data_IF_844647504020
#
_entry.id   IF_844647504020
#
_cell.length_a   1.000
_cell.length_b   1.000
_cell.length_c   1.000
_cell.angle_alpha   90.00
_cell.angle_beta   90.00
_cell.angle_gamma   90.00
#
_symmetry.space_group_name_H-M   'P 1'
#
loop_
_entity.id
_entity.type
_entity.pdbx_description
1 polymer ?
#
# COMPACT_ATOMS: atom_id res chain seq x y z
N UNK A 1 -9.35 -2.06 -8.09
CA UNK A 1 -8.36 -1.83 -7.64
C UNK A 1 -7.58 -3.57 -7.43
N UNK A 2 -5.92 -3.42 -7.66
CA UNK A 2 -4.91 -4.54 -8.09
C UNK A 2 -4.28 -4.58 -6.91
N UNK A 3 -4.69 -5.20 -5.83
CA UNK A 3 -3.47 -5.43 -4.71
C UNK A 3 -2.82 -6.90 -5.12
N UNK A 4 -1.10 -6.47 -4.76
CA UNK A 4 -0.39 -7.60 -4.69
C UNK A 4 -0.11 -8.08 -3.80
N UNK A 5 0.33 -9.14 -3.31
CA UNK A 5 0.57 -9.86 -1.91
C UNK A 5 0.98 -11.28 -2.27
N UNK A 6 2.41 -11.32 -1.70
CA UNK A 6 3.53 -12.77 -1.49
C UNK A 6 3.93 -12.66 -0.37
N UNK A 7 4.43 -13.71 0.07
CA UNK A 7 5.22 -14.16 1.23
C UNK A 7 5.72 -15.61 1.02
N UNK A 8 6.49 -16.05 1.94
CA UNK A 8 7.34 -16.95 2.22
C UNK A 8 7.60 -17.38 3.70
N UNK A 9 7.17 -18.96 4.00
CA UNK A 9 6.91 -18.85 5.41
C UNK A 9 8.69 -20.32 5.53
N UNK A 10 9.39 -19.98 5.68
CA UNK A 10 10.40 -21.02 5.88
C UNK A 10 10.04 -22.19 7.28
N UNK A 11 9.49 -23.15 7.30
CA UNK A 11 8.89 -24.17 8.55
C UNK A 11 9.81 -24.98 8.83
N UNK A 12 10.82 -25.11 10.01
CA UNK A 12 12.22 -26.19 9.90
C UNK A 12 11.17 -26.80 11.46
N UNK A 13 11.15 -28.17 11.45
CA UNK A 13 10.83 -28.92 12.52
C UNK A 13 12.33 -28.67 13.55
N UNK A 14 11.01 -28.30 14.85
CA UNK A 14 12.21 -28.00 16.58
C UNK A 14 12.74 -26.31 16.40
N UNK A 15 12.15 -25.81 15.26
CA UNK A 15 12.97 -24.15 14.76
C UNK A 15 12.20 -23.48 15.18
N UNK A 16 11.92 -22.36 15.23
CA UNK A 16 11.72 -20.79 15.06
C UNK A 16 11.15 -20.41 13.68
N UNK A 17 10.20 -20.80 13.30
CA UNK A 17 9.46 -20.63 12.06
C UNK A 17 10.02 -18.81 11.65
N UNK A 18 10.23 -18.43 10.64
CA UNK A 18 10.73 -17.40 9.55
C UNK A 18 9.87 -17.35 8.63
N UNK A 19 8.65 -15.70 8.59
CA UNK A 19 8.00 -15.50 7.80
C UNK A 19 8.15 -14.02 7.20
N UNK A 20 8.50 -14.19 5.59
CA UNK A 20 8.83 -12.95 5.09
C UNK A 20 7.89 -12.65 3.75
N UNK A 21 7.19 -11.13 4.08
CA UNK A 21 6.11 -11.06 3.27
C UNK A 21 6.22 -9.51 2.21
N UNK A 22 5.76 -9.34 1.27
CA UNK A 22 5.11 -8.24 0.31
C UNK A 22 4.28 -7.92 0.37
N UNK A 23 3.95 -6.94 0.45
CA UNK A 23 2.97 -6.13 -0.49
C UNK A 23 2.28 -5.18 -0.86
N UNK A 24 1.71 -4.68 -1.68
CA UNK A 24 1.49 -3.52 -2.60
C UNK A 24 0.16 -3.17 -2.87
N UNK A 25 -0.53 -2.28 -2.04
CA UNK A 25 -2.24 -1.82 -1.68
C UNK A 25 -2.07 -0.95 -2.95
N UNK A 26 -3.06 -0.52 -3.76
CA UNK A 26 -3.73 0.48 -4.48
C UNK A 26 -4.50 1.05 -4.17
N UNK A 27 -4.53 2.44 -3.46
CA UNK A 27 -6.09 3.24 -3.27
C UNK A 27 -6.18 4.47 -4.08
N UNK A 28 -7.21 4.93 -4.02
CA UNK A 28 -7.84 6.12 -4.48
C UNK A 28 -8.57 7.03 -3.02
N UNK A 29 -7.43 8.19 -2.95
CA UNK A 29 -7.93 9.21 -2.40
C UNK A 29 -8.66 10.37 -3.07
N UNK A 30 -9.94 11.08 -2.57
CA UNK A 30 -10.74 11.69 -3.08
C UNK A 30 -10.67 12.99 -2.39
N UNK A 31 -10.63 13.76 -2.82
CA UNK A 31 -10.64 15.36 -2.58
C UNK A 31 -11.26 16.81 -3.47
N UNK A 32 -12.21 17.61 -2.76
CA UNK A 32 -12.87 18.34 -3.02
C UNK A 32 -11.58 19.42 -3.21
N UNK A 33 -11.67 20.14 -4.64
CA UNK A 33 -11.03 21.11 -4.61
C UNK A 33 -11.63 22.11 -5.38
N UNK A 34 -11.24 23.61 -5.05
CA UNK A 34 -11.47 24.81 -6.04
C UNK A 34 -10.73 25.27 -6.89
N UNK A 35 -11.41 25.99 -7.89
CA UNK A 35 -10.50 26.10 -8.93
C UNK A 35 -11.50 27.45 -9.71
N UNK A 36 -10.49 28.37 -10.87
CA UNK A 36 -11.08 29.24 -11.30
C UNK A 36 -10.78 28.40 -12.65
N UNK A 37 -11.90 28.75 -13.67
CA UNK A 37 -11.98 28.56 -14.85
C UNK A 37 -11.49 29.15 -15.69
N UNK A 38 -11.31 29.66 -17.26
CA UNK A 38 -10.93 30.66 -17.87
C UNK A 38 -11.16 31.53 -17.99
N UNK A 39 -12.91 31.75 -17.53
CA UNK A 39 -13.77 33.14 -17.37
C UNK A 39 -13.68 34.46 -16.36
N UNK A 40 -12.92 33.60 -14.78
CA UNK A 40 -12.88 33.91 -13.55
C UNK A 40 -14.04 33.47 -12.77
N UNK A 41 -14.67 32.27 -13.08
CA UNK A 41 -15.41 31.80 -12.41
C UNK A 41 -15.55 30.84 -11.35
N UNK A 42 -15.66 30.51 -10.19
CA UNK A 42 -15.05 29.70 -9.33
C UNK A 42 -16.41 28.78 -9.77
N UNK A 43 -15.04 27.22 -9.38
CA UNK A 43 -16.01 25.87 -9.46
C UNK A 43 -14.88 24.73 -8.64
N UNK A 44 -16.12 23.90 -8.33
CA UNK A 44 -15.40 22.40 -7.41
C UNK A 44 -15.34 21.62 -8.02
N UNK A 45 -14.29 20.53 -8.22
CA UNK A 45 -14.11 19.62 -8.56
C UNK A 45 -13.46 18.58 -7.87
N UNK A 46 -13.41 16.89 -8.07
CA UNK A 46 -12.95 15.82 -7.59
C UNK A 46 -11.48 15.79 -7.80
N UNK A 47 -10.84 16.14 -7.22
CA UNK A 47 -9.51 15.56 -7.45
C UNK A 47 -9.23 14.17 -6.76
N UNK A 48 -9.00 13.01 -7.68
CA UNK A 48 -8.33 11.74 -7.99
C UNK A 48 -7.19 11.51 -7.74
N UNK A 49 -6.49 10.93 -6.74
CA UNK A 49 -5.27 10.28 -6.78
C UNK A 49 -5.22 9.34 -5.92
N UNK A 50 -4.40 8.38 -6.89
CA UNK A 50 -4.02 6.87 -6.97
C UNK A 50 -3.05 7.25 -5.66
N UNK A 51 -2.66 6.43 -4.58
CA UNK A 51 -1.63 6.03 -3.83
C UNK A 51 -1.26 4.16 -3.67
N UNK A 52 0.05 3.92 -3.96
CA UNK A 52 0.21 2.86 -4.06
C UNK A 52 0.79 2.93 -2.36
N UNK A 53 0.69 2.02 -1.46
CA UNK A 53 1.14 1.48 -0.35
C UNK A 53 1.76 -0.01 0.01
N UNK A 54 3.36 0.23 -0.51
CA UNK A 54 3.89 -0.93 -0.37
C UNK A 54 4.69 -1.49 1.00
N UNK A 55 4.11 -2.47 1.43
CA UNK A 55 5.12 -3.12 2.81
C UNK A 55 5.55 -4.43 2.53
N UNK A 56 6.79 -4.52 3.18
CA UNK A 56 8.04 -5.81 3.53
C UNK A 56 7.32 -5.94 4.87
N UNK A 57 6.58 -7.25 5.19
CA UNK A 57 6.70 -7.51 6.83
C UNK A 57 7.57 -8.80 6.99
N UNK A 58 8.22 -9.19 8.74
CA UNK A 58 8.65 -9.78 8.70
C UNK A 58 8.09 -10.33 10.23
N UNK A 59 8.31 -11.91 10.34
CA UNK A 59 7.39 -12.50 11.52
C UNK A 59 8.09 -13.63 12.23
N UNK A 60 7.57 -14.08 13.08
CA UNK A 60 8.24 -15.15 14.25
C UNK A 60 7.50 -15.92 14.37
N UNK A 61 7.40 -17.35 14.85
CA UNK A 61 6.56 -17.53 15.76
C UNK A 61 8.05 -18.59 17.12
N UNK A 62 7.31 -18.35 18.06
CA UNK A 62 7.38 -19.69 19.27
C UNK A 62 6.54 -19.96 20.16
N UNK A 63 7.11 -21.37 20.20
CA UNK A 63 6.44 -21.90 20.78
C UNK A 63 6.76 -22.01 22.82
N UNK A 64 5.82 -21.20 23.61
CA UNK A 64 6.05 -21.31 24.51
C UNK A 64 5.29 -22.44 25.71
N UNK A 65 4.65 -23.54 25.39
CA UNK A 65 3.81 -24.35 25.98
C UNK A 65 3.55 -25.32 25.22
N UNK A 66 3.15 -26.21 25.04
CA UNK A 66 2.40 -27.46 24.32
C UNK A 66 1.26 -27.47 23.82
N UNK A 67 0.44 -26.03 24.60
CA UNK A 67 -0.57 -25.17 23.42
C UNK A 67 -0.65 -23.59 23.53
N UNK A 68 0.71 -23.10 23.88
CA UNK A 68 0.64 -21.69 23.79
C UNK A 68 1.70 -21.47 22.57
N UNK A 69 1.21 -20.66 21.61
CA UNK A 69 2.51 -20.19 20.34
C UNK A 69 2.27 -18.87 20.65
N UNK A 70 3.57 -18.18 20.85
CA UNK A 70 3.05 -16.11 20.93
C UNK A 70 3.93 -16.66 19.17
N UNK A 71 3.31 -15.88 18.39
CA UNK A 71 3.93 -14.88 17.38
C UNK A 71 4.24 -13.76 17.25
N UNK A 72 5.25 -13.14 17.08
CA UNK A 72 5.86 -12.07 16.68
C UNK A 72 5.85 -11.61 15.21
N UNK A 73 5.25 -9.69 14.68
CA UNK A 73 5.43 -9.39 13.48
C UNK A 73 5.57 -8.40 13.44
N UNK A 74 6.98 -7.96 12.23
CA UNK A 74 6.89 -6.30 12.17
C UNK A 74 6.65 -6.27 10.97
N UNK A 75 6.13 -4.94 10.61
CA UNK A 75 5.66 -4.33 9.29
C UNK A 75 6.17 -2.85 8.97
N UNK A 76 6.79 -3.13 7.83
CA UNK A 76 7.60 -1.56 7.58
C UNK A 76 6.44 -1.23 6.21
N UNK A 77 5.82 0.09 6.11
CA UNK A 77 5.21 0.57 5.20
C UNK A 77 5.53 1.66 4.99
N UNK A 78 5.70 1.89 3.36
CA UNK A 78 5.42 3.39 2.77
C UNK A 78 4.17 3.69 2.31
N UNK A 79 4.03 4.67 2.04
CA UNK A 79 3.35 5.66 0.67
C UNK A 79 4.26 6.50 -0.80
N UNK A 80 3.81 5.50 -1.70
CA UNK A 80 4.12 6.08 -3.06
C UNK A 80 3.02 6.60 -3.74
N UNK A 81 3.18 8.27 -3.56
CA UNK A 81 2.51 9.00 -4.39
C UNK A 81 3.24 9.03 -5.63
N UNK A 82 1.90 8.31 -6.40
CA UNK A 82 2.39 8.38 -8.17
C UNK A 82 1.33 9.67 -8.14
N UNK A 83 2.49 10.64 -8.97
CA UNK A 83 1.60 11.65 -9.82
C UNK A 83 1.00 11.12 -10.60
N UNK A 84 -0.51 11.30 -10.46
CA UNK A 84 -1.32 10.92 -11.34
C UNK A 84 -1.10 11.99 -12.88
N UNK A 85 -0.65 11.13 -13.87
CA UNK A 85 -0.70 12.33 -15.49
C UNK A 85 -1.80 12.25 -15.57
N UNK A 86 -2.71 13.43 -15.54
CA UNK A 86 -3.78 14.12 -15.49
C UNK A 86 -4.31 14.56 -17.39
N UNK A 87 -2.99 14.60 -17.77
CA UNK A 87 -2.72 15.03 -19.32
C UNK A 87 -2.16 14.11 -20.40
N UNK A 88 -2.90 12.82 -20.52
CA UNK A 88 -2.31 11.51 -21.04
C UNK A 88 -1.03 12.63 -22.25
N UNK A 89 -0.43 12.18 -22.95
CA UNK A 89 0.78 13.32 -24.08
C UNK A 89 0.21 13.51 -25.19
N UNK A 90 -1.38 12.84 -25.29
CA UNK A 90 -1.64 13.24 -26.65
C UNK A 90 -2.35 15.19 -26.91
N UNK A 91 -2.18 15.49 -25.78
CA UNK A 91 -2.83 16.89 -25.30
C UNK A 91 -1.62 18.24 -25.91
N UNK A 92 -0.17 17.40 -26.10
CA UNK A 92 1.04 18.96 -26.75
C UNK A 92 0.59 18.42 -28.34
N UNK A 93 0.10 19.15 -29.06
CA UNK A 93 0.56 19.26 -30.61
C UNK A 93 0.41 20.73 -30.88
#
# INVERSE_FOLDING_TARGET
VFNFYAGVEHHVVNRVPLRLGFQAVSSYFQTMEEDVNSDGDPYTYRAVKKVISPMITGGSSVQLYKNWVLDLGFGFGWRELQALDLFGDKYYD
#
